data_IF_798872662045
#
_entry.id   IF_798872662045
#
_cell.length_a   1.000
_cell.length_b   1.000
_cell.length_c   1.000
_cell.angle_alpha   90.00
_cell.angle_beta   90.00
_cell.angle_gamma   90.00
#
_symmetry.space_group_name_H-M   'P 1'
#
loop_
_entity.id
_entity.type
_entity.pdbx_description
1 polymer ?
#
# COMPACT_ATOMS: atom_id res chain seq x y z
N UNK A 1 -4.82 6.57 -16.03
CA UNK A 1 -5.74 5.58 -16.12
C UNK A 1 -6.88 6.33 -15.20
N UNK A 2 -8.21 6.38 -15.12
CA UNK A 2 -9.40 7.21 -15.55
C UNK A 2 -9.84 7.36 -13.70
N UNK A 3 -10.51 8.10 -13.20
CA UNK A 3 -10.60 8.20 -11.42
C UNK A 3 -11.40 7.54 -10.76
N UNK A 4 -12.31 6.76 -12.08
CA UNK A 4 -13.11 5.76 -11.41
C UNK A 4 -12.61 4.35 -11.62
N UNK A 5 -11.98 4.13 -12.48
CA UNK A 5 -10.86 2.85 -12.47
C UNK A 5 -10.40 2.96 -11.07
N UNK A 6 -9.23 3.89 -10.74
CA UNK A 6 -8.49 4.17 -9.53
C UNK A 6 -9.50 3.42 -8.52
N UNK A 7 -10.51 4.05 -8.33
CA UNK A 7 -11.68 4.01 -7.11
C UNK A 7 -12.25 2.47 -7.44
N UNK A 8 -12.11 2.01 -8.70
CA UNK A 8 -12.47 0.39 -8.47
C UNK A 8 -11.32 -0.69 -8.54
N UNK A 9 -10.11 -0.11 -8.57
CA UNK A 9 -9.46 -1.29 -8.30
C UNK A 9 -8.80 -0.91 -6.60
N UNK A 10 -8.93 0.16 -5.84
CA UNK A 10 -9.23 0.55 -4.78
C UNK A 10 -10.17 -0.71 -3.87
N UNK A 11 -11.56 -0.51 -4.33
CA UNK A 11 -12.39 -1.31 -4.18
C UNK A 11 -11.99 -3.22 -4.29
N UNK A 12 -11.59 -3.68 -5.25
CA UNK A 12 -10.96 -4.48 -5.30
C UNK A 12 -10.34 -5.03 -4.84
N UNK A 13 -9.31 -4.38 -4.46
CA UNK A 13 -8.05 -4.56 -2.92
C UNK A 13 -8.76 -4.94 -1.52
N UNK A 14 -9.65 -4.01 -1.48
CA UNK A 14 -10.47 -3.95 0.25
C UNK A 14 -11.29 -5.35 -0.11
N UNK A 15 -11.74 -5.55 -1.07
CA UNK A 15 -13.08 -6.73 -0.56
C UNK A 15 -11.63 -7.81 -0.80
N UNK A 16 -10.69 -8.18 -1.67
CA UNK A 16 -9.61 -9.50 -0.85
C UNK A 16 -9.51 -8.98 0.31
N UNK A 17 -8.91 -7.89 0.93
CA UNK A 17 -8.40 -7.88 2.42
C UNK A 17 -9.50 -8.22 3.61
N UNK A 18 -10.74 -7.96 3.00
CA UNK A 18 -11.71 -8.32 3.86
C UNK A 18 -12.52 -9.97 3.46
N UNK A 19 -11.96 -10.65 2.17
CA UNK A 19 -12.36 -11.77 2.27
C UNK A 19 -11.20 -12.90 2.91
N UNK A 20 -10.32 -12.72 3.27
CA UNK A 20 -9.23 -13.15 3.93
C UNK A 20 -9.32 -13.13 5.34
N UNK A 21 -9.86 -12.24 5.64
CA UNK A 21 -10.51 -11.89 6.94
C UNK A 21 -11.21 -13.36 7.82
N UNK A 22 -11.87 -13.76 6.61
CA UNK A 22 -12.40 -14.60 6.95
C UNK A 22 -12.00 -16.57 6.77
N UNK A 23 -11.04 -16.50 6.54
CA UNK A 23 -10.23 -17.91 5.57
C UNK A 23 -9.83 -18.21 7.43
N UNK A 24 -8.92 -19.25 6.88
CA UNK A 24 -7.78 -20.13 8.11
C UNK A 24 -6.63 -19.18 7.79
N UNK A 25 -5.59 -19.03 9.26
CA UNK A 25 -4.70 -18.20 9.30
C UNK A 25 -3.27 -18.52 8.20
N UNK A 26 -3.60 -19.77 7.89
CA UNK A 26 -2.20 -20.29 6.90
C UNK A 26 -2.42 -19.92 5.31
N UNK A 27 -4.04 -20.05 5.13
CA UNK A 27 -4.50 -19.74 4.05
C UNK A 27 -3.85 -17.76 3.90
N UNK A 28 -4.32 -17.17 5.22
CA UNK A 28 -4.06 -15.50 5.24
C UNK A 28 -2.86 -15.32 4.75
N UNK A 29 -1.81 -16.03 5.14
CA UNK A 29 -0.61 -15.80 4.99
C UNK A 29 -0.17 -15.53 3.50
N UNK A 30 -0.61 -16.44 2.71
CA UNK A 30 -0.48 -16.64 1.72
C UNK A 30 -1.25 -15.47 0.71
N UNK A 31 -2.25 -15.29 0.80
CA UNK A 31 -3.20 -14.43 -0.04
C UNK A 31 -2.61 -12.91 0.54
N UNK A 32 -2.33 -12.48 1.55
CA UNK A 32 -1.97 -11.45 1.97
C UNK A 32 -0.77 -11.58 1.37
N UNK A 33 0.30 -12.18 0.83
CA UNK A 33 1.81 -11.54 0.27
C UNK A 33 0.68 -11.32 -1.21
N UNK A 34 0.35 -11.95 -1.75
CA UNK A 34 -0.25 -11.99 -3.09
C UNK A 34 -0.99 -10.40 -3.27
N UNK A 35 -1.84 -10.08 -2.44
CA UNK A 35 -2.79 -8.96 -2.29
C UNK A 35 -1.45 -7.47 -2.46
N UNK A 36 -0.71 -7.77 -1.58
CA UNK A 36 0.34 -6.90 -1.43
C UNK A 36 1.42 -6.99 -2.91
N UNK A 37 1.65 -8.12 -3.62
CA UNK A 37 1.66 -8.05 -4.88
C UNK A 37 0.94 -7.14 -6.11
N UNK A 38 -0.41 -7.35 -6.08
CA UNK A 38 -1.24 -6.85 -6.91
C UNK A 38 -1.17 -4.89 -6.67
N UNK A 39 -1.13 -4.70 -5.69
CA UNK A 39 -0.66 -3.21 -5.21
C UNK A 39 0.33 -2.78 -5.68
N UNK A 40 2.09 -3.34 -5.32
CA UNK A 40 2.73 -3.55 -5.71
C UNK A 40 2.80 -3.35 -7.46
N UNK A 41 2.49 -4.31 -8.55
CA UNK A 41 2.20 -4.24 -9.92
C UNK A 41 1.04 -2.62 -9.93
N UNK A 42 0.49 -2.38 -9.27
CA UNK A 42 -0.76 -1.38 -9.18
C UNK A 42 -0.02 -0.19 -9.44
N UNK A 43 1.38 0.34 -8.45
CA UNK A 43 1.93 1.63 -8.01
C UNK A 43 3.44 1.32 -9.31
N UNK A 44 3.64 0.25 -9.96
CA UNK A 44 4.56 0.45 -10.85
C UNK A 44 3.84 0.87 -12.34
N UNK A 45 2.25 0.24 -12.24
CA UNK A 45 1.61 0.92 -13.23
C UNK A 45 1.51 2.87 -13.53
N UNK A 46 1.21 2.65 -12.09
CA UNK A 46 0.71 4.11 -12.10
C UNK A 46 1.66 5.09 -12.42
N UNK A 47 3.31 4.93 -11.45
CA UNK A 47 4.58 5.42 -11.85
C UNK A 47 4.52 5.64 -13.08
N UNK A 48 4.56 4.48 -13.92
CA UNK A 48 4.65 4.79 -15.89
C UNK A 48 3.50 5.58 -16.29
N UNK A 49 2.50 5.05 -15.80
CA UNK A 49 1.36 5.92 -16.68
C UNK A 49 1.26 7.70 -15.99
N UNK A 50 1.89 7.28 -15.02
CA UNK A 50 1.85 9.07 -14.94
C UNK A 50 3.32 9.84 -15.47
N UNK A 51 4.40 9.07 -15.78
CA UNK A 51 5.78 9.75 -16.07
C UNK A 51 6.59 10.03 -14.64
N UNK A 52 6.27 9.65 -13.56
CA UNK A 52 6.84 10.18 -12.47
C UNK A 52 8.37 9.24 -12.38
N UNK A 53 8.76 9.48 -11.41
CA UNK A 53 10.45 8.89 -11.07
C UNK A 53 9.84 8.03 -9.58
N UNK A 54 10.17 6.85 -9.84
CA UNK A 54 10.45 5.89 -8.41
C UNK A 54 11.77 5.26 -7.72
N UNK A 55 11.81 5.69 -6.53
CA UNK A 55 13.13 4.96 -6.27
C UNK A 55 13.08 4.11 -4.90
N UNK A 56 13.78 3.12 -4.86
CA UNK A 56 13.62 2.27 -3.91
C UNK A 56 15.02 2.58 -2.85
N UNK A 57 14.76 2.90 -1.16
CA UNK A 57 15.64 3.44 -0.65
C UNK A 57 15.79 1.61 -0.05
N UNK A 58 17.22 0.95 0.22
CA UNK A 58 17.10 -0.18 0.88
C UNK A 58 17.08 0.11 2.68
N UNK A 59 17.85 1.18 2.79
CA UNK A 59 17.83 1.35 4.28
C UNK A 59 17.59 3.21 4.44
N UNK A 60 16.99 4.41 4.73
CA UNK A 60 17.13 5.42 5.26
C UNK A 60 16.92 4.93 6.71
N UNK A 61 18.37 5.99 7.73
CA UNK A 61 18.52 6.51 8.70
C UNK A 61 17.08 7.27 9.50
N UNK A 62 16.22 7.67 8.51
CA UNK A 62 15.02 8.69 9.05
C UNK A 62 13.99 7.90 9.74
N UNK A 63 13.31 6.33 8.69
CA UNK A 63 13.18 5.55 9.31
C UNK A 63 13.42 4.25 9.85
N UNK A 64 14.37 4.15 9.74
CA UNK A 64 15.57 3.00 10.21
C UNK A 64 14.76 1.78 9.40
N UNK A 65 14.16 2.28 7.98
CA UNK A 65 14.11 1.02 7.22
C UNK A 65 13.84 1.34 5.34
N UNK A 66 13.27 0.24 5.09
CA UNK A 66 13.26 0.52 3.62
C UNK A 66 12.29 1.58 3.23
N UNK A 67 12.63 2.77 2.30
CA UNK A 67 11.78 3.92 2.29
C UNK A 67 11.60 3.76 0.10
N UNK A 68 10.24 4.34 0.12
CA UNK A 68 10.24 4.22 -1.27
C UNK A 68 9.65 5.66 -1.84
N UNK A 69 10.52 5.65 -2.56
CA UNK A 69 10.08 7.44 -3.05
C UNK A 69 9.22 7.48 -4.31
N UNK A 70 8.27 8.22 -4.83
CA UNK A 70 7.85 8.43 -5.74
C UNK A 70 7.10 9.99 -6.30
N UNK A 71 8.04 10.02 -7.00
CA UNK A 71 8.60 11.79 -7.16
C UNK A 71 8.86 12.87 -5.88
N UNK A 72 7.84 13.54 -5.53
CA UNK A 72 8.30 14.18 -4.04
C UNK A 72 8.32 13.25 -3.13
N UNK A 73 7.24 12.44 -2.81
CA UNK A 73 6.86 11.39 -1.98
C UNK A 73 7.53 10.53 -1.38
N UNK A 74 8.00 10.77 -0.19
CA UNK A 74 8.46 9.63 0.58
C UNK A 74 7.45 8.48 1.45
N UNK A 75 7.66 7.44 1.01
CA UNK A 75 7.05 6.45 2.10
C UNK A 75 7.56 5.73 2.91
N UNK A 76 7.73 5.51 4.21
CA UNK A 76 8.53 4.74 5.08
C UNK A 76 7.31 3.24 5.68
N UNK A 77 8.24 2.09 6.05
CA UNK A 77 7.42 1.30 5.74
C UNK A 77 7.06 1.31 7.55
N UNK A 78 5.60 1.15 8.01
CA UNK A 78 4.70 1.43 9.31
C UNK A 78 4.22 0.17 9.20
N UNK A 79 4.77 -0.67 10.60
CA UNK A 79 4.38 -1.60 11.42
C UNK A 79 2.35 -1.45 11.53
N UNK A 80 1.79 -0.33 11.68
CA UNK A 80 0.12 -0.30 11.72
C UNK A 80 -0.36 -0.96 10.39
N UNK A 81 0.31 -0.86 9.22
CA UNK A 81 -0.82 -1.92 8.30
C UNK A 81 -0.29 -2.86 7.95
N UNK A 82 0.12 -3.80 8.92
CA UNK A 82 0.60 -5.26 8.74
C UNK A 82 -0.74 -5.94 8.28
N UNK A 83 -0.33 -6.33 6.84
CA UNK A 83 -1.83 -6.96 6.10
C UNK A 83 -1.97 -8.52 6.95
N UNK A 84 -0.99 -9.37 7.73
CA UNK A 84 -0.62 -10.59 8.25
C UNK A 84 -1.93 -10.50 9.47
N UNK A 85 -2.11 -9.27 10.31
CA UNK A 85 -2.89 -9.10 11.01
C UNK A 85 -4.17 -8.40 10.83
N UNK A 86 -5.06 -8.64 11.92
CA UNK A 86 -6.61 -8.42 11.97
C UNK A 86 -6.56 -7.07 12.23
N UNK A 87 -5.96 -6.21 13.46
CA UNK A 87 -5.59 -5.17 13.41
C UNK A 87 -4.94 -4.26 12.00
N UNK A 88 -4.09 -4.73 11.78
CA UNK A 88 -3.18 -3.82 10.12
C UNK A 88 -4.32 -4.16 9.13
N UNK A 89 -5.25 -5.22 8.85
CA UNK A 89 -5.47 -5.11 7.88
C UNK A 89 -7.11 -4.12 8.12
N UNK A 90 -7.54 -3.90 9.35
CA UNK A 90 -8.74 -2.87 9.76
C UNK A 90 -8.27 -1.80 9.35
N UNK A 91 -6.67 -1.30 9.86
CA UNK A 91 -6.29 -0.26 10.01
C UNK A 91 -5.83 0.14 8.37
N UNK A 92 -5.83 -0.68 7.59
CA UNK A 92 -5.52 -0.82 6.16
C UNK A 92 -6.95 -0.37 5.38
N UNK A 93 -8.00 -0.79 6.12
CA UNK A 93 -9.40 -0.35 5.07
C UNK A 93 -9.89 1.40 5.59
N UNK A 94 -9.59 1.14 7.32
CA UNK A 94 -9.95 2.14 7.48
C UNK A 94 -9.70 3.73 6.71
N UNK A 95 -10.74 4.86 6.00
CA UNK A 95 -10.35 5.78 5.73
C UNK A 95 -9.89 5.54 4.10
N UNK A 96 -9.50 4.23 3.60
CA UNK A 96 -8.99 4.31 2.66
C UNK A 96 -9.35 5.04 1.41
N UNK A 97 -10.47 5.23 1.09
CA UNK A 97 -10.84 5.94 0.33
C UNK A 97 -10.94 7.67 0.42
N UNK A 98 -10.23 8.32 1.32
CA UNK A 98 -10.69 9.24 1.90
C UNK A 98 -8.97 10.12 1.63
N UNK A 99 -8.33 8.90 0.96
CA UNK A 99 -6.51 9.27 1.16
C UNK A 99 -6.45 9.29 -0.52
N UNK A 100 -5.03 9.99 -1.30
CA UNK A 100 -4.69 9.75 -2.20
C UNK A 100 -4.91 8.39 -3.28
N UNK A 101 -5.00 8.16 -4.29
CA UNK A 101 -4.92 6.42 -5.36
C UNK A 101 -3.27 6.19 -4.62
N UNK A 102 -2.24 6.44 -4.99
CA UNK A 102 -1.11 6.25 -4.47
C UNK A 102 -0.81 6.10 -3.04
N UNK A 103 -1.13 7.11 -1.82
CA UNK A 103 -1.41 6.74 -0.84
C UNK A 103 -1.87 5.50 -0.28
N UNK A 104 -3.30 4.73 -0.61
CA UNK A 104 -4.39 3.93 -0.88
C UNK A 104 -3.03 2.69 -0.74
N UNK A 105 -2.47 2.62 -2.02
CA UNK A 105 -1.86 1.36 -2.36
C UNK A 105 -0.55 1.52 -1.80
N UNK A 106 0.47 2.36 -0.90
CA UNK A 106 1.21 2.03 -0.45
C UNK A 106 0.53 1.89 0.65
N UNK A 107 -0.29 2.13 1.36
CA UNK A 107 -0.74 1.54 2.91
C UNK A 107 -1.08 -0.17 2.65
N UNK A 108 -1.81 -0.21 1.41
CA UNK A 108 -1.85 -1.84 1.34
C UNK A 108 -0.29 -2.75 1.18
N UNK A 109 0.47 -1.92 0.58
CA UNK A 109 1.78 -2.56 0.92
C UNK A 109 2.18 -2.54 2.08
N UNK A 110 1.66 -1.61 3.23
CA UNK A 110 2.32 -1.51 4.98
C UNK A 110 3.18 -0.37 4.70
N UNK A 111 2.98 0.41 4.06
CA UNK A 111 3.99 2.45 3.88
C UNK A 111 2.90 3.05 4.59
N UNK A 112 3.32 4.22 5.40
CA UNK A 112 2.65 5.77 5.09
C UNK A 112 3.43 6.66 4.84
N UNK A 113 2.85 7.66 4.40
CA UNK A 113 4.08 8.41 3.86
C UNK A 113 4.78 9.27 5.20
N UNK A 114 6.18 9.51 4.85
CA UNK A 114 6.65 10.19 5.93
C UNK A 114 6.63 11.48 5.73
N UNK A 115 5.90 12.62 6.92
CA UNK A 115 6.51 13.99 6.52
C UNK A 115 7.64 14.55 5.96
N UNK A 116 7.55 15.65 5.32
CA UNK A 116 8.13 16.52 4.77
C UNK A 116 9.43 16.36 5.24
N UNK A 117 10.36 16.76 5.40
CA UNK A 117 11.83 17.18 6.29
C UNK A 117 11.67 19.09 5.97
N UNK A 118 11.40 19.78 7.37
CA UNK A 118 11.43 20.67 7.09
C UNK A 118 12.82 21.63 6.95
#
# INVERSE_FOLDING_TARGET
MTEEQRISSIKFLCNLIETISCISADDQRFYSDHIVSLADDQVIQYVNDEGIEGEVMMYSPRSHGRVIRIGDVEYGQDGKYNMRTEKGRENILGGIFEIPYIDALMRIGGFSRLPLLA
#
